data_IF_185559781358
#
_entry.id   IF_185559781358
#
_cell.length_a   1.000
_cell.length_b   1.000
_cell.length_c   1.000
_cell.angle_alpha   90.00
_cell.angle_beta   90.00
_cell.angle_gamma   90.00
#
_symmetry.space_group_name_H-M   'P 1'
#
loop_
_entity.id
_entity.type
_entity.pdbx_description
1 polymer ?
#
# COMPACT_ATOMS: atom_id res chain seq x y z
N UNK A 1 12.67 39.62 -13.51
CA UNK A 1 12.95 38.35 -12.45
C UNK A 1 14.48 38.29 -12.53
N UNK A 2 15.41 38.39 -11.56
CA UNK A 2 16.62 38.06 -12.17
C UNK A 2 17.42 36.59 -10.40
N UNK A 3 17.01 35.34 -11.34
CA UNK A 3 17.88 34.51 -10.78
C UNK A 3 19.23 34.84 -10.14
N UNK A 4 19.30 34.74 -9.06
CA UNK A 4 20.73 34.73 -8.24
C UNK A 4 21.28 33.16 -8.30
N UNK A 5 21.53 32.75 -9.11
CA UNK A 5 22.69 31.16 -8.70
C UNK A 5 23.74 31.34 -7.87
N UNK A 6 23.78 30.90 -7.23
CA UNK A 6 24.94 30.91 -5.79
C UNK A 6 25.41 29.54 -5.93
N UNK A 7 27.48 29.75 -6.62
CA UNK A 7 27.64 28.28 -6.43
C UNK A 7 27.82 28.08 -4.96
N UNK A 8 27.43 26.77 -4.38
CA UNK A 8 27.66 26.12 -2.60
C UNK A 8 29.06 25.20 -2.91
N UNK A 9 30.18 25.92 -2.83
CA UNK A 9 31.44 24.90 -2.83
C UNK A 9 31.19 24.47 -1.10
N UNK A 10 31.21 23.08 -1.40
CA UNK A 10 30.88 21.95 -0.27
C UNK A 10 32.41 21.85 -0.06
N UNK A 11 32.78 22.83 1.00
CA UNK A 11 34.12 22.90 1.44
C UNK A 11 34.55 22.75 2.75
N UNK A 12 33.68 22.53 3.78
CA UNK A 12 32.93 21.69 5.18
C UNK A 12 34.07 20.62 5.14
N UNK A 13 34.81 20.05 5.42
CA UNK A 13 35.65 18.75 6.27
C UNK A 13 34.94 18.53 7.54
N UNK A 14 34.44 17.46 6.92
CA UNK A 14 33.72 16.77 7.92
C UNK A 14 34.60 16.18 9.23
N UNK A 15 34.49 16.52 10.55
CA UNK A 15 35.08 16.51 11.79
C UNK A 15 34.25 15.04 12.21
N UNK A 16 35.07 14.61 13.53
CA UNK A 16 34.78 13.66 13.87
C UNK A 16 33.27 14.15 14.92
N UNK A 17 34.11 15.34 15.53
CA UNK A 17 33.19 16.30 16.35
C UNK A 17 31.58 17.03 15.80
N UNK A 18 31.77 16.78 14.43
CA UNK A 18 30.76 17.16 14.12
C UNK A 18 29.59 16.16 13.84
N UNK A 19 29.96 14.59 13.79
CA UNK A 19 29.29 13.25 13.83
C UNK A 19 28.35 13.34 15.13
N UNK A 20 29.33 13.93 16.23
CA UNK A 20 28.93 13.52 17.50
C UNK A 20 28.34 14.08 18.09
N UNK A 21 27.73 15.66 17.27
CA UNK A 21 26.62 16.46 17.38
C UNK A 21 25.57 16.56 16.58
N UNK A 22 25.69 15.35 15.93
CA UNK A 22 24.13 15.53 14.87
C UNK A 22 23.94 13.48 14.94
N UNK A 23 23.73 13.28 16.00
CA UNK A 23 23.69 11.56 16.57
C UNK A 23 22.09 11.23 15.49
N UNK A 24 21.36 11.95 15.53
CA UNK A 24 20.15 11.53 14.86
C UNK A 24 19.95 11.52 13.56
N UNK A 25 20.92 12.59 12.54
CA UNK A 25 21.11 12.72 11.35
C UNK A 25 22.01 11.52 11.61
N UNK A 26 22.77 10.62 12.03
CA UNK A 26 23.77 9.62 11.55
C UNK A 26 23.11 8.45 11.74
N UNK A 27 22.29 7.93 12.93
CA UNK A 27 21.38 7.64 13.04
C UNK A 27 20.38 6.84 11.98
N UNK A 28 19.97 7.62 10.98
CA UNK A 28 19.15 7.93 10.14
C UNK A 28 19.62 7.95 8.16
N UNK A 29 20.87 7.61 8.28
CA UNK A 29 22.29 7.74 7.38
C UNK A 29 21.43 6.26 6.98
N UNK A 30 20.54 6.22 5.77
CA UNK A 30 20.00 4.92 4.91
C UNK A 30 21.28 3.93 4.47
N UNK A 31 21.84 2.53 5.07
CA UNK A 31 22.38 1.59 4.72
C UNK A 31 21.57 1.18 3.20
N UNK A 32 20.42 0.82 3.52
CA UNK A 32 19.74 -0.28 2.55
C UNK A 32 19.25 0.16 1.08
N UNK A 33 19.03 -0.16 0.43
CA UNK A 33 18.54 0.23 -0.78
C UNK A 33 17.19 -0.43 -1.27
N UNK A 34 15.48 -0.61 -1.61
CA UNK A 34 14.66 -0.86 -1.55
C UNK A 34 14.83 -1.90 -1.97
N UNK A 35 15.30 -1.77 -3.54
CA UNK A 35 15.29 -3.21 -4.46
C UNK A 35 15.76 -4.64 -3.79
N UNK A 36 16.90 -4.90 -2.97
CA UNK A 36 17.50 -5.89 -2.83
C UNK A 36 17.24 -6.29 -1.46
N UNK A 37 16.55 -5.15 -0.34
CA UNK A 37 15.47 -5.60 0.69
C UNK A 37 14.27 -6.04 0.23
N UNK A 38 14.10 -5.97 -0.30
CA UNK A 38 12.15 -6.33 -0.73
C UNK A 38 12.70 -7.79 -1.53
N UNK A 39 13.49 -8.41 -1.95
CA UNK A 39 13.82 -9.75 -2.16
C UNK A 39 14.17 -10.44 -0.66
N UNK A 40 14.76 -9.66 0.38
CA UNK A 40 15.01 -10.24 1.36
C UNK A 40 13.65 -10.25 2.47
N UNK A 41 13.09 -9.17 2.22
CA UNK A 41 11.70 -9.27 3.01
C UNK A 41 11.03 -10.35 2.11
N UNK A 42 10.70 -11.00 1.07
CA UNK A 42 10.06 -12.00 0.60
C UNK A 42 10.59 -13.41 0.84
N UNK A 43 12.10 -13.29 1.22
CA UNK A 43 12.87 -14.65 1.37
C UNK A 43 12.24 -14.88 2.69
N UNK A 44 12.88 -13.98 3.70
CA UNK A 44 12.67 -14.55 5.48
C UNK A 44 11.69 -13.70 5.95
N UNK A 45 10.49 -12.67 5.25
CA UNK A 45 9.45 -12.40 5.82
C UNK A 45 8.01 -12.48 5.40
N UNK A 46 8.16 -13.03 4.58
CA UNK A 46 6.62 -13.61 3.23
C UNK A 46 5.79 -14.77 4.23
N UNK A 47 7.05 -15.34 4.78
CA UNK A 47 6.51 -16.92 5.57
C UNK A 47 5.73 -17.74 4.74
N UNK A 48 4.77 -17.57 3.85
CA UNK A 48 4.19 -18.66 3.38
C UNK A 48 3.96 -18.14 1.98
N UNK A 49 4.30 -18.87 1.13
CA UNK A 49 4.49 -19.04 -0.45
C UNK A 49 3.31 -17.90 -1.36
N UNK A 50 2.48 -17.78 -0.73
CA UNK A 50 0.91 -16.84 -0.94
C UNK A 50 1.18 -15.91 -0.46
N UNK A 51 1.99 -15.22 0.25
CA UNK A 51 2.83 -13.79 0.59
C UNK A 51 3.52 -13.29 -0.33
N UNK A 52 3.17 -12.25 -0.36
CA UNK A 52 4.13 -11.70 -1.68
C UNK A 52 4.51 -10.22 -1.01
N UNK A 53 5.37 -9.00 -0.43
CA UNK A 53 5.64 -8.12 -0.65
C UNK A 53 5.58 -7.44 -1.85
N UNK A 54 5.25 -6.27 -2.33
CA UNK A 54 5.33 -5.62 -3.77
C UNK A 54 6.50 -4.92 -3.92
N UNK A 55 6.88 -3.84 -2.76
CA UNK A 55 7.60 -2.84 -2.69
C UNK A 55 8.08 -2.28 -1.31
N UNK A 56 8.60 -1.61 -1.28
CA UNK A 56 9.24 -0.92 0.30
C UNK A 56 9.38 0.76 0.04
N UNK A 57 8.70 0.96 1.26
CA UNK A 57 8.63 2.38 1.13
C UNK A 57 9.37 2.70 1.88
N UNK A 58 9.64 4.38 2.51
CA UNK A 58 10.43 4.75 3.66
C UNK A 58 9.37 5.38 4.19
N UNK A 59 9.90 5.29 5.46
CA UNK A 59 8.82 6.31 6.67
C UNK A 59 9.55 6.34 7.83
N UNK A 60 8.84 6.80 8.98
CA UNK A 60 9.54 7.31 9.95
C UNK A 60 8.12 7.85 11.53
N UNK A 61 9.44 6.71 11.89
CA UNK A 61 8.76 6.15 13.45
C UNK A 61 9.06 6.58 14.76
N UNK A 62 8.54 6.90 15.63
CA UNK A 62 8.57 7.58 16.89
C UNK A 62 8.99 5.81 18.00
N UNK A 63 10.22 5.54 18.25
CA UNK A 63 10.60 4.44 18.49
C UNK A 63 11.37 4.53 19.91
N UNK A 64 10.70 3.93 20.73
CA UNK A 64 11.56 4.40 22.22
C UNK A 64 12.17 6.00 22.68
N UNK A 65 10.80 6.61 21.99
CA UNK A 65 10.66 8.32 21.71
C UNK A 65 12.05 8.89 21.21
N UNK A 66 12.64 8.13 20.21
CA UNK A 66 13.53 8.95 19.13
C UNK A 66 12.93 8.52 17.59
N UNK A 67 13.17 9.34 16.83
CA UNK A 67 12.34 9.85 15.42
C UNK A 67 13.35 8.92 14.96
N UNK A 68 12.75 7.33 14.29
CA UNK A 68 13.70 7.03 13.46
C UNK A 68 13.14 6.59 12.52
N UNK A 69 14.00 6.62 10.95
CA UNK A 69 13.33 6.26 9.88
C UNK A 69 13.75 4.82 9.84
N UNK A 70 12.74 4.16 9.01
CA UNK A 70 12.59 2.81 8.84
C UNK A 70 12.17 2.75 7.50
N UNK A 71 12.57 1.37 6.64
CA UNK A 71 11.51 0.71 5.84
C UNK A 71 10.88 0.18 5.75
N UNK A 72 9.42 0.00 5.02
CA UNK A 72 8.09 -0.89 5.45
C UNK A 72 7.95 -1.71 3.97
N UNK A 73 7.27 -2.98 4.35
CA UNK A 73 6.52 -3.31 3.17
C UNK A 73 5.37 -3.84 3.90
N UNK A 74 4.40 -3.97 2.59
CA UNK A 74 2.95 -4.60 2.99
C UNK A 74 3.11 -6.27 2.52
N UNK A 75 2.71 -6.89 3.61
CA UNK A 75 2.22 -8.22 3.09
C UNK A 75 1.00 -8.85 2.47
N UNK A 76 1.13 -8.47 1.27
CA UNK A 76 -0.21 -9.00 0.40
C UNK A 76 -0.39 -10.26 -0.06
N UNK A 77 -1.77 -10.84 -0.33
CA UNK A 77 -2.08 -12.16 -0.53
C UNK A 77 -2.06 -12.22 -2.25
N UNK A 78 -1.56 -13.15 -2.72
CA UNK A 78 -1.28 -13.68 -4.08
C UNK A 78 -2.06 -15.06 -4.03
N UNK A 79 -3.24 -14.80 -4.64
CA UNK A 79 -4.48 -16.53 -4.24
C UNK A 79 -3.84 -17.37 -5.41
N UNK A 80 -2.96 -16.61 -6.78
CA UNK A 80 -2.19 -18.01 -7.54
C UNK A 80 -0.74 -18.36 -7.40
N UNK A 81 -0.50 -17.99 -5.97
CA UNK A 81 0.66 -19.05 -5.57
C UNK A 81 0.24 -19.71 -4.55
N UNK A 82 -1.28 -20.04 -4.23
CA UNK A 82 -1.51 -21.15 -3.56
C UNK A 82 -1.17 -22.32 -4.30
N UNK A 83 -1.21 -23.31 -3.63
CA UNK A 83 -1.10 -24.96 -3.80
C UNK A 83 -2.27 -25.16 -4.81
N UNK A 84 -1.50 -25.60 -5.91
CA UNK A 84 -2.24 -26.27 -7.22
C UNK A 84 -3.67 -26.52 -6.84
N UNK A 85 -4.07 -27.49 -6.09
CA UNK A 85 -5.11 -28.08 -5.24
C UNK A 85 -6.01 -27.37 -4.02
N UNK A 86 -5.35 -26.21 -3.97
CA UNK A 86 -5.90 -25.24 -2.88
C UNK A 86 -6.20 -23.77 -3.90
N UNK A 87 -6.26 -24.03 -5.24
CA UNK A 87 -7.04 -22.77 -6.43
C UNK A 87 -8.35 -22.94 -6.14
N UNK A 88 -9.53 -23.49 -5.93
CA UNK A 88 -10.38 -23.62 -5.52
C UNK A 88 -11.29 -22.40 -5.89
N UNK A 89 -12.40 -22.36 -6.28
CA UNK A 89 -13.44 -21.22 -6.49
C UNK A 89 -13.75 -20.52 -4.64
N UNK A 90 -14.10 -21.41 -3.93
CA UNK A 90 -13.95 -21.18 -3.02
C UNK A 90 -12.85 -20.50 -1.79
N UNK A 91 -11.53 -20.81 -2.12
CA UNK A 91 -10.46 -20.88 -1.45
C UNK A 91 -10.03 -19.41 -2.05
N UNK A 92 -10.35 -19.25 -3.13
CA UNK A 92 -9.68 -17.99 -3.67
C UNK A 92 -10.37 -17.08 -3.91
N UNK A 93 -12.24 -16.97 -3.41
CA UNK A 93 -12.97 -16.13 -3.12
C UNK A 93 -14.03 -15.92 -1.80
N UNK A 94 -13.75 -16.99 -1.16
CA UNK A 94 -14.07 -16.58 0.16
C UNK A 94 -13.30 -17.04 1.64
N UNK A 95 -12.00 -18.10 1.22
CA UNK A 95 -11.39 -18.41 2.56
C UNK A 95 -10.47 -17.29 2.36
N UNK A 96 -9.40 -17.09 1.41
CA UNK A 96 -7.88 -16.73 1.17
C UNK A 96 -8.59 -15.10 1.08
N UNK A 97 -9.08 -14.18 1.54
CA UNK A 97 -9.62 -13.48 1.24
C UNK A 97 -8.46 -12.04 1.42
N UNK A 98 -7.83 -11.71 2.39
CA UNK A 98 -6.59 -10.73 2.69
C UNK A 98 -5.40 -11.00 2.72
N UNK A 99 -4.28 -9.70 2.73
CA UNK A 99 -3.11 -10.36 2.89
C UNK A 99 -3.15 -10.10 4.72
N UNK A 100 -1.88 -9.85 5.38
CA UNK A 100 -1.64 -9.87 6.61
C UNK A 100 0.12 -9.22 7.08
N UNK A 101 -0.46 -7.93 7.31
CA UNK A 101 0.27 -7.47 8.29
C UNK A 101 1.97 -6.63 7.36
N UNK A 102 2.77 -6.23 8.32
CA UNK A 102 3.93 -6.09 7.59
C UNK A 102 5.42 -5.90 7.75
N UNK A 103 6.13 -5.78 7.66
CA UNK A 103 7.53 -5.98 8.00
C UNK A 103 8.05 -4.40 8.32
N UNK A 104 8.99 -4.18 8.84
CA UNK A 104 9.57 -2.95 9.15
C UNK A 104 11.07 -2.95 9.90
N UNK A 105 12.01 -2.73 9.06
CA UNK A 105 12.90 -2.31 9.70
C UNK A 105 13.50 -1.31 9.39
N UNK A 106 14.81 -0.83 10.71
CA UNK A 106 15.22 0.75 10.35
C UNK A 106 16.49 0.33 9.17
N UNK A 107 16.63 2.00 8.30
CA UNK A 107 16.80 1.88 7.37
C UNK A 107 18.99 2.00 7.35
N UNK A 108 19.34 2.30 8.77
CA UNK A 108 20.66 2.09 9.56
C UNK A 108 20.93 1.04 10.08
N UNK A 109 20.22 -0.12 10.47
CA UNK A 109 20.68 -1.27 11.11
C UNK A 109 20.87 -2.39 10.02
N UNK A 110 21.77 -3.38 10.58
CA UNK A 110 22.08 -4.45 9.95
C UNK A 110 23.00 -5.48 10.96
N UNK A 111 22.33 -6.30 10.81
CA UNK A 111 22.57 -7.48 11.90
C UNK A 111 23.85 -8.04 11.75
N UNK A 112 24.67 -9.14 12.11
CA UNK A 112 26.31 -9.60 12.12
C UNK A 112 26.20 -10.56 10.77
N UNK A 113 25.07 -10.68 10.12
CA UNK A 113 24.71 -11.77 9.05
C UNK A 113 24.15 -11.06 7.91
N UNK A 114 24.44 -9.34 7.91
CA UNK A 114 24.23 -8.66 6.66
C UNK A 114 23.09 -8.85 6.44
N UNK A 115 22.24 -9.28 7.12
CA UNK A 115 20.57 -9.18 6.71
C UNK A 115 19.92 -8.10 7.56
N UNK A 116 18.99 -7.75 7.16
CA UNK A 116 17.97 -6.17 7.91
C UNK A 116 17.84 -6.67 9.35
N UNK A 117 17.86 -5.69 10.22
CA UNK A 117 16.94 -6.15 11.78
C UNK A 117 15.57 -5.90 11.94
N UNK A 118 14.68 -6.31 12.32
CA UNK A 118 13.25 -5.87 12.02
C UNK A 118 12.73 -5.75 13.29
N UNK A 119 12.11 -4.60 12.89
CA UNK A 119 11.11 -3.43 13.88
C UNK A 119 9.69 -3.93 14.24
N UNK A 120 9.30 -4.54 13.04
CA UNK A 120 8.05 -5.57 12.85
C UNK A 120 8.22 -6.86 12.05
N UNK A 121 7.63 -7.69 12.83
CA UNK A 121 7.83 -9.21 11.67
C UNK A 121 7.00 -10.44 12.03
N UNK A 122 7.03 -11.32 11.52
CA UNK A 122 6.68 -12.50 11.90
C UNK A 122 4.84 -12.44 11.22
N UNK A 123 4.12 -13.41 11.55
CA UNK A 123 3.10 -14.30 11.68
C UNK A 123 2.36 -14.84 13.25
N UNK A 124 1.45 -13.68 13.36
CA UNK A 124 1.05 -12.46 13.53
C UNK A 124 2.28 -11.38 13.97
N UNK A 125 1.89 -10.11 12.98
CA UNK A 125 3.20 -9.08 12.90
C UNK A 125 3.61 -9.02 15.02
N UNK A 126 4.87 -8.53 15.25
CA UNK A 126 5.06 -8.56 16.73
C UNK A 126 6.25 -7.77 16.42
N UNK A 127 6.26 -6.82 17.20
CA UNK A 127 7.78 -6.09 17.31
C UNK A 127 7.19 -4.71 18.28
N UNK A 128 8.35 -3.71 18.00
CA UNK A 128 8.48 -2.37 18.47
C UNK A 128 7.10 -0.98 18.12
N UNK A 129 6.94 -1.58 16.51
CA UNK A 129 5.69 -0.60 16.65
C UNK A 129 4.33 -1.89 16.79
N UNK A 130 3.14 -1.28 17.25
CA UNK A 130 1.98 -1.97 17.42
C UNK A 130 1.14 -2.13 16.24
N UNK A 131 0.96 -2.97 15.65
CA UNK A 131 0.13 -3.31 14.64
C UNK A 131 -1.33 -4.50 15.47
N UNK A 132 -2.30 -3.55 15.34
CA UNK A 132 -3.65 -3.45 16.23
C UNK A 132 -4.50 -4.96 15.02
N UNK A 133 -4.45 -3.90 13.80
CA UNK A 133 -5.13 -4.60 12.16
C UNK A 133 -4.87 -4.70 11.19
N UNK A 134 -4.04 -5.99 11.08
CA UNK A 134 -3.10 -6.46 10.26
C UNK A 134 -3.55 -6.86 8.85
N UNK A 135 -5.18 -7.30 8.90
CA UNK A 135 -5.65 -8.01 7.76
C UNK A 135 -6.01 -6.40 6.46
N UNK A 136 -5.02 -6.85 5.21
CA UNK A 136 -5.05 -6.32 4.37
C UNK A 136 -6.54 -6.52 2.82
N UNK A 137 -7.26 -6.24 3.06
CA UNK A 137 -8.45 -6.53 2.43
C UNK A 137 -8.09 -5.64 0.85
N UNK A 138 -7.61 -4.31 1.01
CA UNK A 138 -7.30 -3.76 0.08
C UNK A 138 -5.78 -3.23 -0.18
N UNK A 139 -5.42 -3.32 -1.29
CA UNK A 139 -3.87 -3.46 -1.46
C UNK A 139 -3.11 -3.31 -3.27
N UNK A 140 -2.08 -3.13 -3.39
CA UNK A 140 -1.54 -3.24 -4.88
C UNK A 140 -1.88 -4.84 -5.66
N UNK A 141 -2.13 -5.25 -5.21
CA UNK A 141 -1.90 -6.87 -5.38
C UNK A 141 -3.34 -7.27 -4.99
N UNK A 142 -3.88 -7.06 -5.25
CA UNK A 142 -5.50 -7.48 -5.04
C UNK A 142 -6.47 -7.07 -6.12
N UNK A 143 -6.15 -7.61 -7.20
CA UNK A 143 -7.00 -7.43 -8.25
C UNK A 143 -7.83 -8.18 -8.61
N UNK A 144 -8.47 -8.48 -7.59
CA UNK A 144 -10.01 -9.73 -8.14
C UNK A 144 -10.83 -9.85 -7.16
N UNK A 145 -12.03 -9.98 -6.73
CA UNK A 145 -13.51 -9.69 -6.19
C UNK A 145 -13.46 -10.85 -5.22
N UNK A 146 -13.57 -10.29 -4.10
CA UNK A 146 -14.32 -11.52 -2.63
C UNK A 146 -15.30 -11.54 -2.47
N UNK A 147 -15.79 -12.42 -1.74
CA UNK A 147 -17.36 -12.41 -0.65
C UNK A 147 -16.34 -12.35 0.35
N UNK A 148 -17.49 -11.72 1.50
CA UNK A 148 -16.85 -11.57 3.20
C UNK A 148 -17.98 -12.16 3.53
N UNK A 149 -17.99 -12.22 4.80
CA UNK A 149 -19.20 -12.60 5.43
C UNK A 149 -20.13 -13.76 4.94
N UNK A 150 -19.51 -14.73 4.60
CA UNK A 150 -20.44 -16.65 4.33
C UNK A 150 -19.98 -17.00 5.64
N UNK A 151 -20.91 -18.15 4.74
CA UNK A 151 -20.96 -19.08 6.22
C UNK A 151 -19.31 -19.97 6.09
N UNK A 152 -19.01 -19.92 5.25
CA UNK A 152 -17.45 -20.17 5.03
C UNK A 152 -16.45 -19.25 5.91
N UNK A 153 -15.86 -19.90 6.76
CA UNK A 153 -14.64 -18.72 7.53
C UNK A 153 -13.42 -18.29 6.85
N UNK A 154 -13.00 -17.03 6.86
CA UNK A 154 -12.23 -16.31 6.54
C UNK A 154 -10.59 -16.86 7.00
N UNK A 155 -9.53 -17.20 6.14
CA UNK A 155 -8.68 -17.54 6.74
C UNK A 155 -7.72 -16.38 7.36
N UNK A 156 -6.75 -16.19 8.65
CA UNK A 156 -6.49 -15.42 8.77
C UNK A 156 -5.06 -15.55 9.22
N UNK A 157 -4.74 -16.57 9.55
CA UNK A 157 -3.15 -16.74 10.20
C UNK A 157 -2.98 -18.37 10.09
N UNK A 158 -1.56 -19.09 10.23
CA UNK A 158 -1.37 -20.25 10.72
C UNK A 158 -1.01 -20.02 12.29
N UNK A 159 -1.70 -21.06 12.93
CA UNK A 159 -1.22 -20.94 14.32
C UNK A 159 -1.02 -22.79 14.72
N UNK A 160 0.35 -22.97 14.97
CA UNK A 160 0.30 -24.83 15.15
C UNK A 160 0.58 -25.56 13.98
N UNK A 161 -0.38 -26.43 14.27
CA UNK A 161 -0.75 -27.20 13.51
C UNK A 161 -2.41 -26.78 12.31
N UNK A 162 -2.66 -25.43 13.12
CA UNK A 162 -3.84 -25.39 12.16
C UNK A 162 -3.96 -24.17 11.84
N UNK A 163 -5.12 -23.75 11.20
CA UNK A 163 -5.55 -22.00 11.08
C UNK A 163 -6.31 -21.27 12.04
N UNK A 164 -5.86 -20.30 12.14
CA UNK A 164 -7.09 -18.74 12.69
C UNK A 164 -7.73 -18.43 12.01
N UNK A 165 -9.14 -18.31 11.74
CA UNK A 165 -9.87 -17.69 10.97
C UNK A 165 -10.50 -16.10 11.83
N UNK A 166 -10.90 -15.62 10.70
CA UNK A 166 -11.44 -14.18 10.87
C UNK A 166 -12.73 -13.93 10.42
N UNK A 167 -13.45 -12.77 10.21
CA UNK A 167 -14.74 -12.69 9.28
C UNK A 167 -14.63 -11.14 9.33
N UNK A 168 -14.82 -10.67 7.92
CA UNK A 168 -15.00 -9.30 7.74
C UNK A 168 -16.07 -8.30 8.46
N UNK A 169 -15.63 -7.36 9.77
CA UNK A 169 -16.48 -6.64 10.56
C UNK A 169 -16.47 -5.43 9.57
N UNK A 170 -16.17 -5.03 8.88
CA UNK A 170 -16.39 -4.03 7.68
C UNK A 170 -17.49 -3.76 7.32
N UNK A 171 -18.11 -2.66 6.92
CA UNK A 171 -19.87 -2.44 6.38
C UNK A 171 -19.50 -1.44 5.08
N UNK A 172 -18.44 -1.36 4.16
CA UNK A 172 -18.28 -0.76 2.82
C UNK A 172 -18.25 -1.72 1.63
N UNK A 173 -18.84 -3.08 1.72
CA UNK A 173 -19.00 -3.86 0.61
C UNK A 173 -20.33 -4.15 0.04
N UNK A 174 -20.55 -4.70 -0.46
CA UNK A 174 -21.64 -4.70 -2.06
C UNK A 174 -22.82 -6.16 -1.13
N UNK A 175 -23.70 -5.44 -0.46
CA UNK A 175 -24.53 -6.68 0.31
C UNK A 175 -24.93 -7.52 -0.99
N UNK A 176 -24.57 -8.94 -0.43
CA UNK A 176 -25.45 -10.19 -1.53
C UNK A 176 -26.35 -10.86 -2.08
N UNK A 177 -27.38 -9.77 -1.66
CA UNK A 177 -28.98 -9.93 -2.01
C UNK A 177 -29.00 -11.12 -3.45
N UNK A 178 -30.44 -11.28 -3.49
CA UNK A 178 -30.19 -12.38 -4.90
C UNK A 178 -30.35 -11.50 -6.09
N UNK A 179 -30.75 -10.24 -5.84
CA UNK A 179 -30.33 -9.41 -7.13
C UNK A 179 -28.80 -9.03 -7.55
N UNK A 180 -28.40 -8.58 -6.57
CA UNK A 180 -26.75 -8.29 -6.35
C UNK A 180 -26.13 -9.19 -7.13
N UNK A 181 -26.65 -10.86 -6.88
CA UNK A 181 -25.86 -11.80 -6.93
C UNK A 181 -25.74 -12.19 -8.00
N UNK A 182 -27.58 -12.34 -8.81
CA UNK A 182 -27.65 -11.92 -10.55
C UNK A 182 -26.59 -11.25 -11.21
N UNK A 183 -26.86 -9.89 -10.77
CA UNK A 183 -26.24 -9.01 -11.37
C UNK A 183 -24.54 -8.92 -11.53
N UNK A 184 -23.88 -9.28 -10.93
CA UNK A 184 -22.66 -9.47 -10.07
C UNK A 184 -22.35 -10.75 -10.89
N UNK A 185 -22.70 -11.98 -10.91
CA UNK A 185 -22.73 -13.13 -11.90
C UNK A 185 -22.91 -13.28 -13.01
N UNK A 186 -23.65 -12.19 -13.39
CA UNK A 186 -23.70 -11.90 -15.27
C UNK A 186 -22.67 -11.05 -15.73
N UNK A 187 -21.85 -9.94 -14.64
CA UNK A 187 -20.99 -8.63 -14.84
C UNK A 187 -19.58 -9.62 -15.05
N UNK A 188 -19.55 -10.77 -13.88
CA UNK A 188 -18.26 -11.07 -13.76
C UNK A 188 -17.94 -12.74 -14.82
N UNK A 189 -19.18 -13.11 -15.02
CA UNK A 189 -19.64 -14.33 -15.87
C UNK A 189 -19.01 -15.65 -14.94
N UNK A 190 -19.64 -15.14 -13.48
CA UNK A 190 -19.28 -16.60 -12.01
C UNK A 190 -20.46 -16.67 -12.06
N UNK A 191 -20.90 -17.94 -12.43
CA UNK A 191 -22.07 -18.92 -11.76
C UNK A 191 -22.16 -19.51 -10.25
N UNK A 192 -21.16 -19.26 -9.74
CA UNK A 192 -20.93 -19.70 -8.32
C UNK A 192 -21.47 -18.71 -7.36
N UNK A 193 -21.27 -17.41 -7.96
CA UNK A 193 -22.25 -16.06 -7.05
C UNK A 193 -23.82 -16.84 -7.04
N UNK A 194 -24.28 -17.35 -7.99
CA UNK A 194 -25.41 -17.78 -7.52
C UNK A 194 -25.90 -19.05 -7.00
N UNK A 195 -24.85 -19.83 -7.41
CA UNK A 195 -25.21 -21.28 -6.63
C UNK A 195 -24.69 -22.07 -5.49
N UNK A 196 -23.72 -20.86 -5.04
CA UNK A 196 -22.66 -21.14 -3.66
C UNK A 196 -23.50 -20.79 -2.95
N UNK A 197 -24.08 -22.20 -1.58
CA UNK A 197 -24.78 -21.56 -0.50
C UNK A 197 -24.06 -21.02 0.56
N UNK A 198 -22.63 -20.73 0.72
CA UNK A 198 -22.44 -20.08 1.57
C UNK A 198 -22.72 -18.49 1.52
N UNK A 199 -22.41 -17.82 0.65
CA UNK A 199 -23.31 -16.73 0.21
C UNK A 199 -24.50 -16.33 0.77
N UNK A 200 -24.51 -15.92 1.62
CA UNK A 200 -26.00 -15.31 2.37
C UNK A 200 -26.36 -13.65 1.69
N UNK A 201 -27.48 -13.69 2.18
CA UNK A 201 -28.09 -11.69 2.05
C UNK A 201 -27.01 -11.05 2.76
N UNK A 202 -26.23 -10.99 4.13
CA UNK A 202 -25.56 -10.73 4.74
C UNK A 202 -24.13 -10.76 4.34
N UNK A 203 -23.80 -11.79 3.46
CA UNK A 203 -22.48 -11.60 2.85
C UNK A 203 -22.70 -10.27 1.74
N UNK A 204 -21.02 -9.95 2.19
CA UNK A 204 -20.77 -8.43 1.07
C UNK A 204 -19.40 -8.50 0.15
N UNK A 205 -19.83 -8.06 -1.13
CA UNK A 205 -19.06 -8.35 -2.41
C UNK A 205 -17.78 -7.42 -2.01
N UNK A 206 -16.62 -7.52 -2.10
CA UNK A 206 -15.73 -6.55 -1.69
C UNK A 206 -14.99 -6.41 -3.59
N UNK A 207 -15.12 -5.21 -4.14
CA UNK A 207 -14.92 -5.27 -5.55
C UNK A 207 -14.05 -3.75 -5.78
N UNK A 208 -13.06 -3.50 -6.53
CA UNK A 208 -12.33 -2.69 -6.96
C UNK A 208 -11.18 -2.58 -5.37
N UNK A 209 -10.98 -3.74 -5.35
CA UNK A 209 -9.71 -3.59 -4.34
C UNK A 209 -8.44 -3.55 -4.41
N UNK A 210 -8.22 -3.49 -5.24
CA UNK A 210 -7.13 -2.64 -6.08
C UNK A 210 -7.25 -1.55 -5.66
N UNK A 211 -5.99 -0.96 -5.06
CA UNK A 211 -6.27 0.50 -4.37
C UNK A 211 -5.99 2.04 -5.32
N UNK A 212 -5.23 1.31 -6.95
CA UNK A 212 -5.07 2.69 -7.86
C UNK A 212 -6.19 2.51 -9.27
N UNK A 213 -6.60 0.89 -9.13
CA UNK A 213 -8.32 1.41 -9.68
C UNK A 213 -8.88 1.94 -8.93
N UNK A 214 -9.13 1.30 -7.50
CA UNK A 214 -10.54 1.94 -6.98
C UNK A 214 -10.25 3.63 -7.03
N UNK A 215 -8.99 4.42 -6.51
CA UNK A 215 -9.09 5.87 -6.94
C UNK A 215 -8.94 6.60 -8.39
N UNK A 216 -9.09 5.62 -9.31
CA UNK A 216 -9.18 6.03 -10.47
C UNK A 216 -10.42 5.78 -10.87
N UNK A 217 -11.63 4.75 -10.43
CA UNK A 217 -12.51 4.95 -10.41
C UNK A 217 -13.74 6.21 -9.27
N UNK A 218 -13.14 6.46 -8.38
CA UNK A 218 -13.82 7.27 -7.09
C UNK A 218 -13.19 9.13 -8.31
N UNK A 219 -12.12 9.08 -8.72
CA UNK A 219 -11.96 10.21 -9.09
C UNK A 219 -10.66 10.61 -10.54
N UNK A 220 -11.54 9.86 -11.45
CA UNK A 220 -11.05 10.03 -12.88
C UNK A 220 -9.56 11.28 -13.63
N UNK A 221 -10.71 11.97 -12.76
CA UNK A 221 -10.20 13.39 -13.54
C UNK A 221 -9.00 14.19 -12.57
N UNK A 222 -8.38 13.17 -11.75
CA UNK A 222 -7.08 13.50 -11.33
C UNK A 222 -5.76 12.55 -11.78
N UNK A 223 -4.78 12.95 -11.87
CA UNK A 223 -3.20 12.02 -12.18
C UNK A 223 -2.61 11.45 -10.79
N UNK A 224 -2.84 9.87 -10.61
CA UNK A 224 -2.44 9.17 -9.42
C UNK A 224 -1.11 9.12 -9.69
N UNK A 225 -0.27 9.11 -8.96
CA UNK A 225 1.21 8.59 -8.34
C UNK A 225 1.24 7.09 -9.21
N UNK A 226 2.23 6.70 -9.05
CA UNK A 226 2.73 5.17 -9.53
C UNK A 226 2.41 3.93 -8.43
N UNK A 227 3.24 4.92 -7.48
CA UNK A 227 3.74 4.57 -6.34
C UNK A 227 3.15 4.49 -4.88
N UNK A 228 1.90 4.19 -4.46
CA UNK A 228 1.45 4.19 -3.29
C UNK A 228 1.98 3.65 -1.84
N UNK A 229 1.91 3.98 -1.03
CA UNK A 229 3.15 3.92 0.14
C UNK A 229 1.96 3.36 1.24
N UNK A 230 2.75 2.28 2.56
CA UNK A 230 1.95 1.71 3.47
C UNK A 230 2.25 2.86 4.44
N UNK A 231 1.24 3.19 5.63
CA UNK A 231 1.43 3.97 6.47
C UNK A 231 0.95 2.74 8.12
N UNK A 232 1.40 2.78 8.64
CA UNK A 232 1.04 2.48 9.68
C UNK A 232 0.69 3.13 11.12
N UNK A 233 -0.53 3.64 11.46
CA UNK A 233 -1.29 4.96 12.29
C UNK A 233 -1.12 4.35 14.01
N UNK A 234 -1.68 5.76 14.53
CA UNK A 234 -0.94 5.52 15.79
C UNK A 234 -1.74 4.32 16.93
N UNK A 235 -2.61 4.21 16.19
CA UNK A 235 -3.67 3.02 16.58
C UNK A 235 -3.26 1.60 16.01
N UNK A 236 -1.80 1.45 15.43
CA UNK A 236 -1.98 0.18 14.94
C UNK A 236 -2.33 -0.31 13.71
N UNK A 237 -3.50 0.82 12.79
CA UNK A 237 -3.82 0.14 11.83
C UNK A 237 -3.46 0.75 10.49
N UNK A 238 -3.57 0.18 9.30
CA UNK A 238 -2.87 -0.08 8.01
C UNK A 238 -3.82 0.77 7.02
N UNK A 239 -2.68 2.05 6.18
CA UNK A 239 -3.55 2.98 5.82
C UNK A 239 -2.38 3.03 4.27
N UNK A 240 -2.60 3.36 2.81
CA UNK A 240 -2.46 3.69 1.99
C UNK A 240 -2.73 4.58 1.91
N UNK A 241 -1.36 5.29 1.39
CA UNK A 241 -1.35 7.14 1.08
C UNK A 241 -0.53 6.78 -0.18
N UNK A 242 -1.69 7.97 -0.98
CA UNK A 242 -1.23 8.46 -2.33
C UNK A 242 -1.44 9.35 -2.49
N UNK A 243 -0.28 10.00 -3.50
CA UNK A 243 -0.21 11.11 -4.16
C UNK A 243 -1.23 11.51 -5.52
N UNK A 244 -2.02 12.26 -5.55
CA UNK A 244 -3.00 12.45 -6.80
C UNK A 244 -2.84 14.37 -7.30
N UNK A 245 -2.32 13.99 -8.67
CA UNK A 245 -1.87 15.71 -9.30
C UNK A 245 -2.85 16.40 -9.97
N UNK A 246 -2.91 17.59 -10.42
CA UNK A 246 -4.07 18.51 -11.37
C UNK A 246 -3.21 18.76 -11.93
N UNK A 247 -4.16 18.65 -13.70
CA UNK A 247 -2.94 18.73 -14.63
C UNK A 247 -4.11 20.18 -15.55
N UNK A 248 -3.50 20.83 -15.87
CA UNK A 248 -4.07 21.95 -16.90
C UNK A 248 -3.01 22.13 -18.05
N UNK A 249 -3.92 22.51 -19.32
CA UNK A 249 -3.11 22.73 -20.82
C UNK A 249 -3.26 23.95 -20.95
N UNK A 250 -4.47 24.61 -20.05
CA UNK A 250 -4.80 25.82 -20.23
C UNK A 250 -4.43 27.02 -19.22
N UNK A 251 -3.71 26.84 -18.89
CA UNK A 251 -3.37 27.70 -17.55
C UNK A 251 -2.91 29.20 -18.20
N UNK A 252 -2.92 29.87 -17.80
CA UNK A 252 -2.93 31.30 -18.33
C UNK A 252 -1.16 31.63 -18.25
N UNK A 253 -0.71 32.54 -19.00
CA UNK A 253 0.57 32.84 -19.12
C UNK A 253 1.90 31.38 -18.26
N UNK A 254 1.35 30.92 -18.36
CA UNK A 254 2.41 29.39 -18.75
C UNK A 254 2.98 28.85 -19.62
N UNK A 255 4.25 28.08 -19.73
CA UNK A 255 4.96 27.38 -20.26
C UNK A 255 4.49 26.21 -20.69
N UNK A 256 3.70 25.56 -21.92
CA UNK A 256 3.15 24.20 -22.03
C UNK A 256 4.68 23.49 -21.81
N UNK A 257 4.53 22.21 -21.36
CA UNK A 257 5.78 21.49 -21.64
C UNK A 257 5.52 20.26 -22.56
N UNK A 258 6.85 20.78 -23.46
CA UNK A 258 7.41 20.09 -24.45
C UNK A 258 8.57 19.33 -24.40
N UNK A 259 8.03 17.97 -23.93
CA UNK A 259 9.29 16.75 -23.71
C UNK A 259 9.98 16.37 -24.57
N UNK A 260 11.25 16.47 -24.94
CA UNK A 260 11.92 15.72 -25.73
C UNK A 260 11.75 14.10 -25.67
N UNK A 261 12.42 12.90 -26.11
CA UNK A 261 11.86 11.92 -26.03
C UNK A 261 12.69 11.07 -25.00
N UNK A 262 13.36 11.91 -23.90
CA UNK A 262 14.13 11.42 -22.54
C UNK A 262 12.90 10.54 -21.83
N UNK A 263 11.76 11.77 -21.42
CA UNK A 263 10.80 11.83 -20.34
C UNK A 263 9.60 10.64 -20.69
N UNK A 264 9.94 9.27 -21.28
CA UNK A 264 8.47 8.77 -21.71
C UNK A 264 7.06 8.54 -20.38
N UNK A 265 7.79 8.34 -19.27
CA UNK A 265 6.32 8.35 -18.06
C UNK A 265 5.92 9.37 -18.15
N UNK A 266 6.26 10.98 -18.64
CA UNK A 266 5.59 12.00 -18.57
C UNK A 266 4.38 12.13 -20.16
N UNK A 267 4.91 11.53 -20.74
CA UNK A 267 3.92 11.81 -22.03
C UNK A 267 2.55 11.95 -21.76
N UNK A 268 2.03 11.18 -20.97
CA UNK A 268 0.35 11.74 -20.72
C UNK A 268 0.45 13.40 -20.39
N UNK A 269 1.47 13.83 -20.16
CA UNK A 269 1.22 15.80 -19.58
C UNK A 269 1.82 16.05 -20.40
N UNK A 270 2.10 15.54 -21.93
CA UNK A 270 2.78 16.44 -23.18
C UNK A 270 1.77 17.56 -23.73
N UNK A 271 2.24 18.68 -23.52
CA UNK A 271 1.59 19.52 -23.98
C UNK A 271 0.71 20.42 -22.53
N UNK A 272 0.90 19.80 -21.05
CA UNK A 272 0.05 20.44 -19.79
C UNK A 272 1.21 21.65 -20.02
N UNK A 273 0.42 22.93 -19.72
CA UNK A 273 1.28 23.77 -19.02
C UNK A 273 0.88 24.34 -17.43
N UNK A 274 0.68 23.31 -16.64
CA UNK A 274 0.11 23.37 -15.27
C UNK A 274 0.18 21.86 -14.67
N UNK A 275 0.96 21.37 -13.62
CA UNK A 275 1.07 20.22 -12.69
C UNK A 275 1.24 20.87 -11.67
N UNK A 276 0.77 20.33 -10.70
CA UNK A 276 0.74 20.29 -9.11
C UNK A 276 0.04 19.04 -8.69
N UNK A 277 0.19 18.92 -7.23
CA UNK A 277 0.27 17.93 -6.27
C UNK A 277 -0.74 18.06 -4.99
N UNK A 278 -1.50 18.78 -5.36
CA UNK A 278 -2.47 19.31 -4.09
C UNK A 278 -3.11 18.51 -2.86
N UNK A 279 -3.17 17.05 -3.98
CA UNK A 279 -4.23 16.23 -3.19
C UNK A 279 -3.35 14.78 -2.58
N UNK A 280 -3.59 14.31 -1.51
CA UNK A 280 -3.02 13.35 -0.74
C UNK A 280 -4.57 12.66 -0.63
N UNK A 281 -4.53 11.29 -1.16
CA UNK A 281 -5.66 10.15 -0.78
C UNK A 281 -5.28 9.07 0.12
N UNK A 282 -6.01 8.85 0.95
CA UNK A 282 -5.85 7.85 2.28
C UNK A 282 -6.61 6.69 2.23
N UNK A 283 -6.21 5.56 2.01
CA UNK A 283 -7.30 4.35 1.60
C UNK A 283 -6.86 3.84 2.94
N UNK A 284 -8.17 3.18 3.76
CA UNK A 284 -7.89 2.12 4.63
C UNK A 284 -7.69 0.78 4.07
N UNK A 285 -6.34 -0.03 4.84
CA UNK A 285 -6.32 -1.03 4.33
C UNK A 285 -7.49 -2.30 4.21
N UNK A 286 -7.78 -2.15 5.67
CA UNK A 286 -9.13 -3.16 6.05
C UNK A 286 -10.50 -2.74 5.17
N UNK A 287 -10.81 -1.69 5.62
CA UNK A 287 -12.22 -1.65 4.92
C UNK A 287 -12.35 -1.01 3.20
N UNK A 288 -11.43 -0.02 2.79
CA UNK A 288 -11.30 0.06 1.73
C UNK A 288 -11.88 1.46 1.53
N UNK A 289 -12.37 2.39 2.68
CA UNK A 289 -12.82 3.64 2.93
C UNK A 289 -11.42 4.68 2.33
N UNK A 290 -11.77 5.51 1.22
CA UNK A 290 -10.44 6.12 0.64
C UNK A 290 -11.47 7.58 0.59
N UNK A 291 -10.31 8.59 1.36
CA UNK A 291 -10.26 9.61 1.78
C UNK A 291 -9.23 10.64 0.82
N UNK A 292 -9.75 12.10 0.22
CA UNK A 292 -9.32 12.53 -0.38
C UNK A 292 -9.22 13.65 0.29
N UNK A 293 -7.78 14.47 0.60
CA UNK A 293 -7.53 15.69 1.19
C UNK A 293 -6.44 16.33 0.15
N UNK A 294 -7.25 17.87 0.14
CA UNK A 294 -6.68 19.09 -0.40
C UNK A 294 -5.65 19.50 0.56
N UNK A 295 -4.90 19.78 0.24
CA UNK A 295 -3.48 20.24 1.03
C UNK A 295 -3.59 21.90 0.66
N UNK A 296 -4.29 22.32 0.30
CA UNK A 296 -3.63 24.06 0.11
C UNK A 296 -5.65 24.40 -0.49
N UNK A 297 -6.70 25.23 0.18
CA UNK A 297 -7.39 25.18 -0.39
C UNK A 297 -7.88 26.67 -1.24
N UNK A 298 -6.78 27.02 -1.46
CA UNK A 298 -6.47 28.14 -2.56
C UNK A 298 -5.68 27.69 -3.96
N UNK A 299 -5.70 26.30 -3.87
CA UNK A 299 -5.18 25.60 -5.57
C UNK A 299 -5.78 25.63 -6.35
N UNK A 300 -5.81 26.32 -7.50
CA UNK A 300 -6.32 26.64 -8.59
C UNK A 300 -7.11 26.53 -9.15
N UNK A 301 -6.92 24.68 -9.59
CA UNK A 301 -7.20 23.76 -10.55
C UNK A 301 -8.37 22.57 -9.45
N UNK A 302 -7.97 22.25 -7.92
CA UNK A 302 -8.43 21.01 -7.51
C UNK A 302 -9.82 21.11 -6.64
#
# INVERSE_FOLDING_TARGET
>A
DTIESRNYDVTQQLTADDLLSEPETVTNIRLWDYRPLLQTYNQVQALRQYYHFNDIDIDRYMINGELRQVMLGARELVPDQLNENAQTWVNRKLVYTHGYGVATSPVAQVTRDGLPEFLVKDLPPRGDIEVTQPQIYFGELTNDYVIVNTSEPEFDYPRGDGNVTTSFEGSTGIRMNLLNRLLFALRFADINMLLNSDIGADSQLLWYRNIRERVQELAPFLHYDSDPYMVIDESGKLYWMLDAYTVSYRFPYSEPFTSSEQFVKLRPMLGANYVRNPIKVVINAYDGQVHFYLLNADEPVA
#
